data_IF_891977160816
#
_entry.id   IF_891977160816
#
_cell.length_a   1.000
_cell.length_b   1.000
_cell.length_c   1.000
_cell.angle_alpha   90.00
_cell.angle_beta   90.00
_cell.angle_gamma   90.00
#
_symmetry.space_group_name_H-M   'P 1'
#
loop_
_entity.id
_entity.type
_entity.pdbx_description
1 polymer ?
#
# COMPACT_ATOMS: atom_id res chain seq x y z
N UNK A 1 22.28 73.63 15.01
CA UNK A 1 22.83 73.35 15.82
C UNK A 1 23.31 71.89 15.62
N UNK A 2 24.27 71.20 15.97
CA UNK A 2 25.45 69.87 15.43
C UNK A 2 25.24 69.10 16.99
N UNK A 3 24.38 67.78 16.74
CA UNK A 3 24.79 67.45 18.09
C UNK A 3 24.44 66.05 17.34
N UNK A 4 25.37 65.04 17.54
CA UNK A 4 25.67 63.20 17.11
C UNK A 4 25.61 62.43 18.57
N UNK A 5 24.48 61.72 18.99
CA UNK A 5 24.77 60.05 19.60
C UNK A 5 24.63 59.40 18.90
N UNK A 6 26.06 58.68 18.80
CA UNK A 6 26.63 57.29 18.78
C UNK A 6 26.17 56.55 19.70
N UNK A 7 24.92 55.63 19.42
CA UNK A 7 24.14 54.79 20.38
C UNK A 7 24.55 53.06 20.06
N UNK A 8 25.74 52.65 20.91
CA UNK A 8 26.31 51.34 20.35
C UNK A 8 24.92 50.35 20.14
N UNK A 9 24.89 49.66 19.36
CA UNK A 9 23.64 48.43 18.98
C UNK A 9 24.58 47.75 19.37
N UNK A 10 24.55 46.37 20.86
CA UNK A 10 24.52 44.96 20.93
C UNK A 10 23.88 44.53 20.54
N UNK A 11 24.41 42.98 19.27
CA UNK A 11 23.96 42.62 18.72
C UNK A 11 23.89 41.01 19.70
N UNK A 12 23.08 41.08 20.52
CA UNK A 12 22.64 39.39 20.56
C UNK A 12 22.75 38.34 19.76
N UNK A 13 23.29 37.54 19.36
CA UNK A 13 23.46 35.93 17.80
C UNK A 13 22.49 35.15 19.51
N UNK A 14 21.29 35.13 18.57
CA UNK A 14 20.87 33.78 19.67
C UNK A 14 20.92 32.14 18.35
N UNK A 15 21.80 31.42 19.20
CA UNK A 15 22.27 30.25 18.28
C UNK A 15 20.46 29.49 18.56
N UNK A 16 19.99 29.42 17.38
CA UNK A 16 19.13 29.29 17.16
C UNK A 16 19.28 27.13 17.19
N UNK A 17 19.26 26.81 17.67
CA UNK A 17 19.02 25.06 17.61
C UNK A 17 18.12 24.72 17.06
N UNK A 18 18.61 24.39 15.56
CA UNK A 18 17.72 23.36 14.54
C UNK A 18 17.69 21.92 15.19
N UNK A 19 16.87 21.78 16.27
CA UNK A 19 16.16 20.40 16.81
C UNK A 19 15.79 19.90 15.47
N UNK A 20 16.33 18.39 14.99
CA UNK A 20 15.57 18.08 14.15
C UNK A 20 14.58 17.69 14.61
N UNK A 21 13.36 17.80 14.52
CA UNK A 21 11.98 16.96 14.92
C UNK A 21 12.30 15.46 14.23
N UNK A 22 13.00 14.52 14.74
CA UNK A 22 13.03 13.12 14.12
C UNK A 22 11.39 12.25 14.78
N UNK A 23 10.78 12.43 13.84
CA UNK A 23 9.68 11.67 14.17
C UNK A 23 9.81 10.27 15.08
N UNK A 24 9.27 10.45 16.20
CA UNK A 24 9.18 8.96 17.16
C UNK A 24 7.89 8.41 15.70
N UNK A 25 8.36 7.42 15.06
CA UNK A 25 7.30 6.35 14.54
C UNK A 25 6.90 5.80 16.07
N UNK A 26 6.10 5.96 16.71
CA UNK A 26 5.10 5.26 17.40
C UNK A 26 4.61 4.01 16.67
N UNK A 27 3.95 2.81 17.81
CA UNK A 27 3.69 1.83 17.30
C UNK A 27 2.43 2.38 16.72
N UNK A 28 1.90 1.64 15.26
CA UNK A 28 0.53 1.98 14.66
C UNK A 28 -0.79 1.55 16.12
N UNK A 29 -1.42 2.32 16.16
CA UNK A 29 -3.01 2.04 17.14
C UNK A 29 -3.52 1.18 16.29
N UNK A 30 -3.69 0.15 17.46
CA UNK A 30 -4.52 -1.47 16.77
C UNK A 30 -5.85 -0.67 16.48
N UNK A 31 -6.54 -1.48 15.35
CA UNK A 31 -7.91 -1.17 14.80
C UNK A 31 -8.28 -2.67 14.71
N UNK A 32 -9.52 -2.98 14.88
CA UNK A 32 -9.55 -4.26 15.31
C UNK A 32 -11.45 -4.96 14.92
N UNK A 33 -11.83 -2.88 14.08
CA UNK A 33 -12.92 -2.73 13.71
C UNK A 33 -13.15 -2.14 12.59
N UNK A 34 -13.78 -1.88 11.46
CA UNK A 34 -14.23 -1.29 9.80
C UNK A 34 -15.59 -1.34 9.79
N UNK A 35 -16.20 -0.90 10.52
CA UNK A 35 -17.99 -0.60 9.45
C UNK A 35 -18.15 -0.36 7.83
N UNK A 36 -19.28 -0.62 7.61
CA UNK A 36 -19.22 -0.46 5.99
C UNK A 36 -19.10 0.36 5.92
N UNK A 37 -19.68 1.63 6.59
CA UNK A 37 -19.30 3.03 6.43
C UNK A 37 -17.94 3.58 6.47
N UNK A 38 -17.24 2.96 7.22
CA UNK A 38 -15.63 3.02 7.37
C UNK A 38 -15.14 2.51 5.78
N UNK A 39 -15.22 1.52 5.62
CA UNK A 39 -15.22 0.96 4.51
C UNK A 39 -15.32 2.32 3.07
N UNK A 40 -16.56 2.67 3.27
CA UNK A 40 -16.76 3.55 2.02
C UNK A 40 -16.28 4.77 1.99
N UNK A 41 -16.11 4.86 3.14
CA UNK A 41 -15.02 6.20 3.41
C UNK A 41 -13.95 6.34 2.75
N UNK A 42 -13.47 5.20 3.26
CA UNK A 42 -11.86 4.86 2.68
C UNK A 42 -11.81 4.94 0.82
N UNK A 43 -13.02 3.92 0.33
CA UNK A 43 -12.89 4.41 -1.13
C UNK A 43 -13.55 5.70 -1.53
N UNK A 44 -13.77 6.16 -0.75
CA UNK A 44 -14.26 7.60 -1.48
C UNK A 44 -12.76 8.65 -1.13
N UNK A 45 -11.77 8.28 -0.21
CA UNK A 45 -10.81 9.10 0.10
C UNK A 45 -9.48 8.57 -0.78
N UNK A 46 -9.52 6.88 -1.05
CA UNK A 46 -8.81 6.62 -1.80
C UNK A 46 -8.80 6.80 -3.17
N UNK A 47 -10.01 7.14 -3.98
CA UNK A 47 -10.38 7.77 -4.99
C UNK A 47 -10.21 8.99 -5.00
N UNK A 48 -10.09 9.88 -3.68
CA UNK A 48 -9.87 11.16 -4.22
C UNK A 48 -8.24 11.22 -3.99
N UNK A 49 -7.77 11.03 -2.88
CA UNK A 49 -6.04 10.71 -3.04
C UNK A 49 -5.25 10.17 -4.06
N UNK A 50 -5.60 9.45 -4.95
CA UNK A 50 -5.14 8.54 -6.36
C UNK A 50 -4.71 9.42 -7.40
N UNK A 51 -3.56 9.79 -7.45
CA UNK A 51 -2.70 10.52 -9.04
C UNK A 51 -2.88 9.79 -10.35
N UNK A 52 -3.06 10.37 -11.52
CA UNK A 52 -2.66 10.09 -12.81
C UNK A 52 -2.23 8.57 -13.00
N UNK A 53 -1.04 8.83 -12.63
CA UNK A 53 -0.13 7.65 -12.83
C UNK A 53 0.09 6.45 -11.34
N UNK A 54 -0.75 6.60 -10.53
CA UNK A 54 -0.60 5.81 -9.65
C UNK A 54 -1.68 4.55 -9.64
N UNK A 55 -1.00 3.34 -10.44
CA UNK A 55 -2.19 2.17 -10.19
C UNK A 55 -3.03 2.08 -9.26
N UNK A 56 -2.24 2.18 -7.81
CA UNK A 56 -2.75 1.56 -6.20
C UNK A 56 -3.11 3.09 -5.18
N UNK A 57 -4.09 3.03 -4.98
CA UNK A 57 -3.53 3.65 -3.52
C UNK A 57 -4.23 2.52 -2.01
N UNK A 58 -3.23 2.49 -1.59
CA UNK A 58 -3.23 1.48 -0.36
C UNK A 58 -3.82 2.10 0.71
N UNK A 59 -4.79 1.79 1.92
CA UNK A 59 -5.30 2.80 2.76
C UNK A 59 -5.58 1.46 4.12
N UNK A 60 -5.49 1.34 5.11
CA UNK A 60 -5.18 0.38 6.35
C UNK A 60 -7.21 0.72 6.92
N UNK A 61 -7.53 -0.79 6.96
CA UNK A 61 -8.86 -1.33 6.88
C UNK A 61 -8.87 -1.46 8.71
N UNK A 62 -8.01 -2.67 8.74
CA UNK A 62 -7.79 -3.47 10.13
C UNK A 62 -6.04 -3.35 10.77
N UNK A 63 -5.65 -2.79 11.67
CA UNK A 63 -4.56 -3.29 12.35
C UNK A 63 -4.33 -3.55 13.71
N UNK A 64 -3.32 -5.42 13.48
CA UNK A 64 -3.15 -5.83 14.62
C UNK A 64 -1.58 -6.42 14.11
N UNK A 65 -0.33 -6.34 14.35
CA UNK A 65 0.52 -6.92 14.04
C UNK A 65 0.59 -8.73 14.52
N UNK A 66 0.66 -9.09 13.29
CA UNK A 66 1.14 -9.47 11.99
C UNK A 66 0.41 -9.24 10.86
N UNK A 67 -0.85 -9.03 11.43
CA UNK A 67 -2.31 -9.25 10.49
C UNK A 67 -3.05 -7.96 10.10
N UNK A 68 -2.30 -7.38 8.96
CA UNK A 68 -2.89 -6.07 9.01
C UNK A 68 -3.98 -5.92 7.33
N UNK A 69 -4.89 -5.80 7.75
CA UNK A 69 -5.69 -5.60 6.15
C UNK A 69 -5.73 -4.07 5.78
N UNK A 70 -5.80 -4.11 4.03
CA UNK A 70 -5.91 -3.06 3.23
C UNK A 70 -6.69 -3.13 2.31
N UNK A 71 -7.09 -2.27 2.35
CA UNK A 71 -7.84 -1.44 1.45
C UNK A 71 -7.08 -1.00 -0.09
N UNK A 72 -7.01 -1.36 -1.33
CA UNK A 72 -6.31 -1.18 -2.49
C UNK A 72 -7.58 -0.66 -3.26
N UNK A 73 -7.41 0.43 -3.71
CA UNK A 73 -8.00 1.11 -4.94
C UNK A 73 -7.02 0.67 -6.13
N UNK A 74 -7.48 -0.14 -7.26
CA UNK A 74 -6.95 0.12 -8.16
C UNK A 74 -7.72 0.33 -9.65
N UNK A 75 -7.17 1.21 -9.99
CA UNK A 75 -7.69 1.60 -11.25
C UNK A 75 -7.02 1.66 -12.30
N UNK A 76 -5.50 1.32 -12.25
CA UNK A 76 -5.09 1.13 -13.91
C UNK A 76 -3.84 -0.08 -13.48
N UNK A 77 -3.29 -0.67 -14.08
CA UNK A 77 -2.82 -1.89 -14.22
C UNK A 77 -1.54 -1.42 -13.57
N UNK A 78 -1.44 -2.19 -12.21
CA UNK A 78 -0.05 -2.20 -11.70
C UNK A 78 1.11 -3.35 -12.11
N UNK A 79 2.24 -3.72 -11.20
CA UNK A 79 3.18 -4.30 -11.66
C UNK A 79 2.31 -5.78 -11.11
N UNK A 80 3.02 -6.68 -11.69
CA UNK A 80 2.83 -8.60 -11.11
C UNK A 80 3.99 -8.51 -10.06
N UNK A 81 3.32 -9.07 -8.92
CA UNK A 81 4.23 -9.62 -7.72
C UNK A 81 4.71 -11.29 -7.45
N UNK A 82 5.53 -11.30 -6.51
CA UNK A 82 5.66 -12.52 -6.05
C UNK A 82 5.64 -12.29 -4.20
N UNK A 83 5.14 -12.59 -3.54
CA UNK A 83 5.81 -12.61 -2.29
C UNK A 83 6.43 -13.79 -1.79
N UNK A 84 7.44 -13.90 -1.18
CA UNK A 84 8.71 -14.83 -1.02
C UNK A 84 7.86 -15.83 0.21
N UNK A 85 7.55 -14.71 0.95
CA UNK A 85 7.78 -15.31 2.77
C UNK A 85 5.98 -15.67 3.44
N UNK A 86 4.94 -15.19 2.47
CA UNK A 86 3.50 -14.56 2.92
C UNK A 86 2.78 -14.85 1.78
N UNK A 87 1.66 -15.91 2.28
CA UNK A 87 0.23 -15.99 1.33
C UNK A 87 -0.22 -14.26 1.39
N UNK A 88 -1.27 -14.36 0.29
CA UNK A 88 -2.00 -13.16 0.15
C UNK A 88 -3.04 -13.31 -0.23
N UNK A 89 -4.46 -12.94 0.39
CA UNK A 89 -5.32 -13.02 0.45
C UNK A 89 -6.74 -11.95 -0.02
N UNK A 90 -6.96 -11.71 -0.62
CA UNK A 90 -8.17 -10.68 -1.71
C UNK A 90 -9.61 -11.16 -1.25
N UNK A 91 -10.21 -10.15 -1.32
CA UNK A 91 -11.76 -9.74 -1.10
C UNK A 91 -11.58 -9.10 -2.03
N UNK A 92 -12.88 -9.21 -3.23
CA UNK A 92 -13.14 -8.16 -3.83
C UNK A 92 -14.34 -7.35 -3.44
N UNK A 93 -14.32 -6.23 -2.51
CA UNK A 93 -15.00 -5.06 -2.23
C UNK A 93 -16.11 -4.68 -3.15
N UNK A 94 -15.63 -4.24 -4.16
CA UNK A 94 -16.25 -3.58 -5.28
C UNK A 94 -15.41 -3.58 -7.02
N UNK A 95 -16.20 -3.64 -7.83
CA UNK A 95 -15.85 -3.71 -9.48
C UNK A 95 -14.89 -4.83 -9.93
N UNK A 96 -14.33 -4.98 -11.08
CA UNK A 96 -13.85 -6.49 -11.45
C UNK A 96 -12.46 -6.16 -12.40
N UNK A 97 -11.89 -6.67 -12.46
CA UNK A 97 -10.56 -7.25 -12.81
C UNK A 97 -10.43 -9.07 -13.51
N UNK A 98 -9.22 -8.68 -14.29
CA UNK A 98 -8.85 -10.26 -14.54
C UNK A 98 -7.37 -10.48 -13.75
N UNK A 99 -7.44 -11.24 -12.96
CA UNK A 99 -6.57 -11.57 -12.11
C UNK A 99 -5.81 -12.98 -12.81
N UNK A 100 -4.80 -12.84 -12.96
CA UNK A 100 -3.51 -14.00 -13.38
C UNK A 100 -2.77 -14.75 -11.93
N UNK A 101 -2.39 -15.76 -12.01
CA UNK A 101 -1.74 -16.59 -10.78
C UNK A 101 -1.01 -17.46 -11.71
N UNK A 102 0.10 -17.96 -10.82
CA UNK A 102 1.30 -18.68 -11.16
C UNK A 102 2.08 -18.68 -12.95
N UNK A 103 2.46 -19.39 -13.23
CA UNK A 103 3.50 -19.08 -14.60
C UNK A 103 4.61 -18.49 -13.80
N UNK A 104 5.62 -17.81 -14.53
CA UNK A 104 6.76 -16.59 -14.31
C UNK A 104 6.69 -14.95 -13.94
N UNK A 105 7.25 -14.46 -14.06
CA UNK A 105 7.16 -13.08 -14.00
C UNK A 105 8.03 -12.58 -14.75
N UNK A 106 7.83 -11.56 -15.57
CA UNK A 106 8.22 -11.44 -17.04
C UNK A 106 8.78 -9.63 -16.55
N UNK A 107 10.17 -9.79 -17.19
CA UNK A 107 11.34 -8.54 -16.88
C UNK A 107 11.42 -8.25 -15.26
N UNK A 108 11.12 -9.37 -14.39
CA UNK A 108 12.14 -9.75 -13.04
C UNK A 108 12.61 -8.98 -12.31
N UNK A 109 12.46 -8.46 -11.09
CA UNK A 109 13.55 -7.62 -10.48
C UNK A 109 12.72 -7.94 -8.68
N UNK A 110 14.23 -7.19 -8.53
CA UNK A 110 13.76 -7.34 -6.49
C UNK A 110 12.79 -6.12 -6.27
N UNK A 111 11.84 -6.51 -4.99
CA UNK A 111 11.17 -4.78 -4.27
C UNK A 111 11.43 -5.99 -2.63
N UNK A 112 12.65 -4.89 -2.95
CA UNK A 112 12.22 -5.41 -0.98
C UNK A 112 13.12 -7.00 -0.74
N UNK A 113 12.30 -7.67 0.11
CA UNK A 113 12.23 -9.17 0.00
C UNK A 113 11.17 -9.60 -1.01
N UNK A 114 10.61 -8.90 -1.59
CA UNK A 114 9.69 -10.09 -2.25
C UNK A 114 10.29 -9.20 -4.20
N UNK A 115 9.65 -10.04 -5.29
CA UNK A 115 9.95 -9.94 -6.48
C UNK A 115 9.29 -9.12 -6.65
N UNK A 116 8.93 -8.65 -8.30
CA UNK A 116 7.67 -7.92 -8.94
C UNK A 116 8.12 -8.26 -10.44
N UNK A 117 7.13 -8.09 -11.54
CA UNK A 117 7.18 -7.93 -13.01
C UNK A 117 6.55 -6.94 -13.92
N UNK A 118 6.92 -6.72 -15.01
CA UNK A 118 6.07 -6.19 -15.83
C UNK A 118 4.19 -6.92 -16.03
N UNK A 119 4.55 -7.87 -15.73
CA UNK A 119 3.18 -8.97 -15.88
C UNK A 119 3.99 -10.42 -15.54
N UNK A 120 3.23 -11.58 -16.22
CA UNK A 120 3.10 -12.91 -16.03
C UNK A 120 2.88 -13.60 -17.60
N UNK A 121 3.88 -14.80 -17.93
CA UNK A 121 3.72 -15.64 -18.71
C UNK A 121 3.54 -17.07 -17.93
N UNK A 122 2.39 -17.75 -18.58
CA UNK A 122 1.80 -19.36 -18.29
C UNK A 122 1.20 -19.00 -17.06
N UNK A 123 1.02 -18.22 -16.46
CA UNK A 123 -0.08 -18.46 -15.75
C UNK A 123 -1.63 -18.25 -16.25
N UNK A 124 -2.29 -19.06 -15.09
CA UNK A 124 -4.06 -19.34 -14.73
C UNK A 124 -4.75 -17.87 -14.67
N UNK A 125 -5.52 -17.31 -15.83
CA UNK A 125 -5.97 -16.17 -15.94
C UNK A 125 -7.46 -16.35 -15.59
N UNK A 126 -8.19 -15.27 -14.46
CA UNK A 126 -9.97 -15.64 -14.27
C UNK A 126 -10.42 -14.10 -14.06
N UNK A 127 -11.40 -14.13 -14.60
CA UNK A 127 -12.22 -12.58 -13.54
C UNK A 127 -12.56 -13.18 -12.59
N UNK A 128 -12.16 -11.95 -11.76
CA UNK A 128 -12.87 -11.07 -10.25
C UNK A 128 -13.47 -10.31 -9.83
N UNK A 129 -14.65 -10.44 -9.83
CA UNK A 129 -15.79 -9.16 -9.10
C UNK A 129 -16.22 -9.17 -7.82
N UNK A 130 -17.09 -8.28 -7.20
CA UNK A 130 -17.70 -8.14 -6.28
C UNK A 130 -18.10 -9.31 -5.52
N UNK A 131 -17.57 -9.43 -4.07
CA UNK A 131 -18.08 -10.89 -3.46
C UNK A 131 -17.08 -11.94 -3.47
N UNK A 132 -16.00 -12.12 -4.69
CA UNK A 132 -14.96 -13.05 -5.05
C UNK A 132 -14.40 -12.87 -3.47
N UNK A 133 -13.39 -14.43 -3.37
CA UNK A 133 -12.27 -14.35 -2.45
C UNK A 133 -11.39 -15.28 -3.71
N UNK A 134 -9.88 -14.92 -3.13
CA UNK A 134 -8.70 -15.47 -3.82
C UNK A 134 -7.97 -15.63 -2.34
N UNK A 135 -6.88 -16.77 -2.87
CA UNK A 135 -5.77 -16.69 -1.51
C UNK A 135 -4.48 -17.25 -2.87
N UNK A 136 -3.58 -16.44 -2.75
CA UNK A 136 -2.42 -16.40 -3.42
C UNK A 136 -1.41 -16.88 -2.28
N UNK A 137 -1.01 -18.37 -2.63
CA UNK A 137 0.25 -18.61 -1.97
C UNK A 137 1.65 -17.96 -2.46
N UNK A 138 2.14 -18.08 -0.69
CA UNK A 138 3.76 -17.52 -1.08
C UNK A 138 4.55 -17.96 -2.80
N UNK A 139 5.43 -17.41 -2.64
CA UNK A 139 5.90 -17.83 -3.93
C UNK A 139 5.73 -18.37 -5.46
N UNK A 140 4.02 -17.90 -5.39
CA UNK A 140 3.52 -17.81 -6.50
C UNK A 140 3.06 -16.44 -7.22
N UNK A 141 3.19 -16.13 -8.40
CA UNK A 141 3.52 -14.55 -8.72
C UNK A 141 1.33 -14.48 -9.44
N UNK A 142 1.38 -12.85 -8.63
CA UNK A 142 -0.13 -12.61 -8.95
C UNK A 142 -0.06 -11.30 -9.90
N UNK A 143 -0.94 -11.40 -10.56
CA UNK A 143 -1.11 -10.21 -11.45
C UNK A 143 -2.57 -9.59 -11.79
N UNK A 144 -3.27 -8.14 -11.29
CA UNK A 144 -4.08 -7.78 -11.98
C UNK A 144 -3.81 -7.28 -13.38
N UNK A 145 -3.91 -8.44 -14.41
CA UNK A 145 -3.27 -7.79 -15.33
C UNK A 145 -4.04 -7.02 -16.54
N UNK A 146 -5.56 -6.73 -16.29
CA UNK A 146 -6.41 -5.86 -16.19
C UNK A 146 -7.36 -5.46 -15.54
N UNK A 147 -7.61 -4.15 -15.29
CA UNK A 147 -9.13 -3.73 -14.78
C UNK A 147 -9.90 -2.89 -15.53
N UNK A 148 -10.90 -3.32 -15.08
CA UNK A 148 -12.12 -2.84 -15.55
C UNK A 148 -12.86 -1.38 -15.30
N UNK A 149 -12.21 -0.45 -15.36
CA UNK A 149 -12.73 0.79 -14.58
C UNK A 149 -12.07 1.21 -13.29
N UNK A 150 -12.24 0.27 -12.27
CA UNK A 150 -11.72 0.03 -10.90
C UNK A 150 -12.09 -1.53 -10.36
N UNK A 151 -11.20 -1.75 -9.54
CA UNK A 151 -11.52 -2.90 -8.50
C UNK A 151 -10.66 -2.30 -7.23
N UNK A 152 -11.98 -2.81 -6.30
CA UNK A 152 -11.59 -2.15 -4.62
C UNK A 152 -11.12 -3.96 -3.94
N UNK A 153 -10.54 -3.87 -3.45
CA UNK A 153 -10.06 -5.13 -2.65
C UNK A 153 -9.49 -4.70 -1.24
N UNK A 154 -10.18 -5.94 -0.52
CA UNK A 154 -9.54 -6.01 0.86
C UNK A 154 -8.58 -6.93 0.51
N UNK A 155 -7.10 -6.73 0.76
CA UNK A 155 -5.61 -7.28 0.56
C UNK A 155 -5.08 -7.60 2.23
N UNK A 156 -4.98 -8.75 2.60
CA UNK A 156 -3.91 -8.75 3.88
C UNK A 156 -3.22 -10.41 3.25
N UNK A 157 -1.26 -9.78 4.30
CA UNK A 157 -0.31 -10.68 3.72
C UNK A 157 -0.53 -11.57 5.51
N UNK A 158 -0.59 -13.05 4.57
CA UNK A 158 -0.69 -14.01 6.14
C UNK A 158 0.40 -14.70 5.86
N UNK A 159 1.28 -14.11 6.87
CA UNK A 159 2.72 -14.87 7.24
C UNK A 159 2.27 -16.28 7.01
N UNK A 160 3.37 -17.41 6.91
CA UNK A 160 3.43 -18.20 7.38
C UNK A 160 3.51 -18.38 8.67
N UNK A 161 3.36 -19.35 10.11
CA UNK A 161 3.42 -19.75 10.98
C UNK A 161 4.40 -20.92 10.42
N UNK A 162 5.98 -21.14 11.51
CA UNK A 162 6.59 -21.84 10.96
C UNK A 162 6.45 -23.64 11.23
N UNK A 163 5.05 -23.87 11.27
CA UNK A 163 4.23 -25.29 11.59
C UNK A 163 3.72 -25.99 10.47
N UNK A 164 4.27 -26.54 9.92
CA UNK A 164 3.94 -27.30 8.31
C UNK A 164 2.35 -27.70 7.52
N UNK A 165 2.27 -28.06 6.48
CA UNK A 165 1.90 -28.80 5.89
C UNK A 165 2.71 -29.47 4.66
#
# INVERSE_FOLDING_TARGET
MRVYVIGMAAVLTAALTMGQQQGKGGTPAMKLFASSADVQALIAKAKAERKENQPTVSLPILQLAPYNANLEYRASVGPAAVHEKEAEMFYVIDGSATLTTGGKLTSETRNGDNLTGTGIEGGQSRTVSKGDFVIVPENTPHWFGKIDNVIVLMSIHVPRTSAGH
#
